data_IF_694752840469
#
_entry.id   IF_694752840469
#
_cell.length_a   1.000
_cell.length_b   1.000
_cell.length_c   1.000
_cell.angle_alpha   90.00
_cell.angle_beta   90.00
_cell.angle_gamma   90.00
#
_symmetry.space_group_name_H-M   'P 1'
#
loop_
_entity.id
_entity.type
_entity.pdbx_description
1 polymer ?
#
# COMPACT_ATOMS: atom_id res chain seq x y z
N UNK A 1 -92.06 13.53 12.14
CA UNK A 1 -91.34 14.48 13.40
C UNK A 1 -89.67 14.64 12.38
N UNK A 2 -89.63 15.69 12.05
CA UNK A 2 -88.56 16.55 12.71
C UNK A 2 -86.84 16.24 12.35
N UNK A 3 -85.90 16.69 12.15
CA UNK A 3 -85.81 18.02 11.12
C UNK A 3 -84.43 18.40 11.03
N UNK A 4 -83.55 18.66 10.00
CA UNK A 4 -82.25 19.31 10.34
C UNK A 4 -80.94 18.87 10.26
N UNK A 5 -79.71 19.15 9.89
CA UNK A 5 -79.48 20.46 9.58
C UNK A 5 -78.08 20.22 8.60
N UNK A 6 -78.20 21.86 7.68
CA UNK A 6 -77.08 22.01 6.43
C UNK A 6 -75.89 22.75 7.68
N UNK A 7 -74.88 22.07 7.45
CA UNK A 7 -73.47 23.16 8.09
C UNK A 7 -72.31 23.02 7.00
N UNK A 8 -72.26 24.57 6.47
CA UNK A 8 -71.26 24.96 6.10
C UNK A 8 -69.79 24.38 7.21
N UNK A 9 -68.90 24.35 6.56
CA UNK A 9 -67.65 23.95 6.95
C UNK A 9 -66.60 25.11 5.96
N UNK A 10 -65.69 25.88 6.59
CA UNK A 10 -65.10 26.72 5.66
C UNK A 10 -63.97 26.56 4.97
N UNK A 11 -63.48 27.56 3.62
CA UNK A 11 -62.48 27.42 3.41
C UNK A 11 -61.23 27.83 4.21
N UNK A 12 -60.49 26.86 4.53
CA UNK A 12 -58.78 27.40 5.17
C UNK A 12 -57.51 26.92 4.12
N UNK A 13 -57.49 27.80 3.43
CA UNK A 13 -56.08 28.09 2.41
C UNK A 13 -55.23 28.20 3.53
N UNK A 14 -54.30 26.66 3.98
CA UNK A 14 -53.53 26.09 4.51
C UNK A 14 -52.25 26.60 2.99
N UNK A 15 -51.79 27.64 2.99
CA UNK A 15 -50.60 28.26 2.54
C UNK A 15 -49.30 27.22 2.91
N UNK A 16 -49.85 25.85 2.39
CA UNK A 16 -48.19 24.95 2.94
C UNK A 16 -46.79 26.10 1.85
N UNK A 17 -46.13 26.50 2.80
CA UNK A 17 -44.36 26.39 1.91
C UNK A 17 -44.60 25.59 1.01
N UNK A 18 -44.27 25.07 0.02
CA UNK A 18 -43.75 24.61 -0.85
C UNK A 18 -42.22 23.96 -0.39
N UNK A 19 -42.22 23.24 0.70
CA UNK A 19 -40.90 22.14 0.79
C UNK A 19 -41.19 22.61 -0.71
N UNK A 20 -39.74 22.66 -1.44
CA UNK A 20 -39.00 22.12 -2.59
C UNK A 20 -39.13 20.81 -2.02
N UNK A 21 -39.65 20.07 -2.73
CA UNK A 21 -39.45 18.70 -3.22
C UNK A 21 -38.01 19.09 -4.29
N UNK A 22 -37.06 19.14 -4.23
CA UNK A 22 -35.95 19.16 -4.37
C UNK A 22 -36.01 17.78 -5.13
N UNK A 23 -35.72 18.20 -6.68
CA UNK A 23 -35.78 17.10 -7.73
C UNK A 23 -34.56 16.45 -7.15
N UNK A 24 -35.21 15.26 -7.16
CA UNK A 24 -33.73 14.44 -6.38
C UNK A 24 -32.79 13.93 -7.90
N UNK A 25 -32.08 15.30 -8.29
CA UNK A 25 -31.60 14.87 -9.54
C UNK A 25 -30.41 14.02 -8.87
N UNK A 26 -30.17 13.06 -9.36
CA UNK A 26 -29.11 12.35 -9.26
C UNK A 26 -27.91 13.07 -9.68
N UNK A 27 -27.07 13.49 -8.47
CA UNK A 27 -25.98 13.74 -9.02
C UNK A 27 -24.88 12.98 -9.43
N UNK A 28 -25.10 12.72 -10.46
CA UNK A 28 -24.06 12.02 -11.49
C UNK A 28 -22.86 11.90 -11.69
N UNK A 29 -22.06 12.92 -11.01
CA UNK A 29 -20.83 13.69 -11.06
C UNK A 29 -19.56 12.88 -10.38
N UNK A 30 -18.81 12.02 -11.15
CA UNK A 30 -17.48 11.56 -10.87
C UNK A 30 -17.01 12.54 -9.09
N UNK A 31 -16.31 11.76 -8.20
CA UNK A 31 -15.88 12.49 -7.72
C UNK A 31 -14.43 13.09 -8.28
N UNK A 32 -14.30 14.85 -7.52
CA UNK A 32 -13.15 15.18 -7.78
C UNK A 32 -11.65 14.75 -7.77
N UNK A 33 -10.83 14.28 -8.77
CA UNK A 33 -10.04 13.65 -8.85
C UNK A 33 -8.69 14.20 -7.98
N UNK A 34 -8.74 15.65 -7.59
CA UNK A 34 -7.41 15.99 -6.83
C UNK A 34 -8.00 16.49 -5.22
N UNK A 35 -9.02 16.49 -4.64
CA UNK A 35 -9.41 17.27 -3.56
C UNK A 35 -10.82 16.28 -3.08
N UNK A 36 -11.21 15.53 -3.76
CA UNK A 36 -12.39 14.25 -3.71
C UNK A 36 -12.03 13.63 -2.61
N UNK A 37 -12.76 12.23 -2.22
CA UNK A 37 -12.53 11.26 -1.57
C UNK A 37 -11.97 10.41 -2.32
N UNK A 38 -10.45 9.55 -1.19
CA UNK A 38 -9.96 8.88 -2.39
C UNK A 38 -9.37 7.60 -1.12
N UNK A 39 -9.27 5.88 -1.62
CA UNK A 39 -8.18 5.21 -0.82
C UNK A 39 -7.17 4.77 -1.90
N UNK A 40 -6.18 4.38 -1.07
CA UNK A 40 -5.17 3.62 -1.57
C UNK A 40 -4.58 2.27 -0.93
N UNK A 41 -4.21 1.03 -1.75
CA UNK A 41 -3.80 0.02 -1.18
C UNK A 41 -2.56 -0.81 -2.06
N UNK A 42 -1.65 -0.91 -1.01
CA UNK A 42 -0.45 -1.10 -1.68
C UNK A 42 -0.04 -2.70 -0.60
N UNK A 43 0.80 -3.70 -1.54
CA UNK A 43 0.66 -4.66 -0.72
C UNK A 43 1.94 -5.14 0.12
N UNK A 44 3.06 -4.39 -0.50
CA UNK A 44 4.48 -3.86 0.19
C UNK A 44 5.29 -2.50 -0.30
N UNK A 45 6.25 -1.91 0.71
CA UNK A 45 7.01 -1.12 0.28
C UNK A 45 8.10 -0.77 0.95
N UNK A 46 8.92 -0.23 0.96
CA UNK A 46 10.79 -1.00 1.14
C UNK A 46 11.42 0.29 0.84
N UNK A 47 11.93 0.56 2.08
CA UNK A 47 12.87 1.86 2.29
C UNK A 47 14.17 1.05 3.05
N UNK A 48 15.59 1.21 2.53
CA UNK A 48 16.99 0.90 2.55
C UNK A 48 17.09 2.32 3.15
N UNK A 49 18.20 2.52 4.09
CA UNK A 49 18.92 3.42 4.37
C UNK A 49 17.99 4.42 5.72
N UNK A 50 18.34 5.35 5.85
CA UNK A 50 17.97 5.92 7.14
C UNK A 50 16.79 6.97 6.11
N UNK A 51 15.63 7.11 6.94
CA UNK A 51 14.60 8.47 6.60
C UNK A 51 15.33 9.42 6.32
N UNK A 52 15.20 10.11 5.24
CA UNK A 52 16.16 11.23 4.78
C UNK A 52 17.39 10.91 4.12
N UNK A 53 18.24 9.98 4.26
CA UNK A 53 19.36 9.45 3.56
C UNK A 53 18.38 9.53 2.20
N UNK A 54 19.68 9.25 0.79
CA UNK A 54 19.57 9.13 0.11
C UNK A 54 19.45 7.22 -0.78
N UNK A 55 18.67 6.81 0.63
CA UNK A 55 18.59 5.71 0.31
C UNK A 55 17.40 4.99 -0.80
N UNK A 56 17.56 4.03 -1.33
CA UNK A 56 16.54 3.88 -1.89
C UNK A 56 15.04 3.48 -1.76
N UNK A 57 13.68 4.02 -2.04
CA UNK A 57 13.10 2.80 -2.09
C UNK A 57 12.40 2.43 -3.22
N UNK A 58 11.74 1.16 -2.73
CA UNK A 58 10.74 0.26 -3.65
C UNK A 58 9.45 0.89 -3.16
N UNK A 59 8.72 0.99 -4.23
CA UNK A 59 7.17 1.15 -4.08
C UNK A 59 6.00 0.21 -4.77
N UNK A 60 5.66 -0.82 -4.09
CA UNK A 60 5.14 -2.27 -5.44
C UNK A 60 3.81 -1.11 -5.90
N UNK A 61 3.30 -2.33 -6.97
CA UNK A 61 2.29 -1.45 -7.77
C UNK A 61 1.01 -0.78 -6.45
N UNK A 62 0.55 0.02 -6.67
CA UNK A 62 -0.83 1.13 -6.05
C UNK A 62 -2.07 1.27 -6.39
N UNK A 63 -2.77 0.66 -5.53
CA UNK A 63 -4.08 0.70 -6.48
C UNK A 63 -4.87 1.94 -5.28
N UNK A 64 -5.92 2.40 -6.46
CA UNK A 64 -6.31 3.78 -6.46
C UNK A 64 -7.77 3.51 -6.15
N UNK A 65 -8.22 3.68 -5.50
CA UNK A 65 -10.72 3.99 -5.72
C UNK A 65 -10.63 4.79 -6.99
N UNK A 66 -11.47 4.29 -8.02
CA UNK A 66 -11.62 5.09 -9.19
C UNK A 66 -12.69 6.39 -8.64
N UNK A 67 -12.96 6.91 -9.34
CA UNK A 67 -13.67 7.99 -9.35
C UNK A 67 -15.20 8.30 -9.42
N UNK A 68 -15.81 6.84 -9.65
CA UNK A 68 -17.02 6.63 -10.01
C UNK A 68 -16.98 5.05 -8.74
N UNK A 69 -18.38 4.97 -8.15
CA UNK A 69 -18.07 3.75 -7.29
C UNK A 69 -17.87 2.41 -7.76
N UNK A 70 -17.09 1.55 -7.62
CA UNK A 70 -16.34 0.41 -8.21
C UNK A 70 -14.65 0.73 -6.65
N UNK A 71 -13.78 -0.51 -7.45
CA UNK A 71 -12.89 -0.88 -6.61
C UNK A 71 -11.75 -0.95 -8.10
N UNK A 72 -10.14 -0.80 -7.48
CA UNK A 72 -9.41 -1.14 -8.27
C UNK A 72 -8.89 -2.15 -7.46
N UNK A 73 -8.23 -3.33 -7.99
CA UNK A 73 -7.42 -4.31 -6.96
C UNK A 73 -6.06 -4.89 -7.80
N UNK A 74 -5.32 -5.27 -7.13
CA UNK A 74 -4.28 -5.58 -7.33
C UNK A 74 -4.66 -7.40 -7.66
N UNK A 75 -3.69 -7.40 -8.91
CA UNK A 75 -3.51 -8.91 -9.13
C UNK A 75 -2.63 -9.72 -8.69
N UNK A 76 -3.84 -11.36 -9.12
CA UNK A 76 -3.10 -12.29 -7.61
C UNK A 76 -1.76 -13.07 -8.79
N UNK A 77 -1.49 -12.40 -9.57
CA UNK A 77 0.15 -12.77 -10.10
C UNK A 77 1.03 -12.17 -9.42
N UNK A 78 0.72 -11.55 -9.04
CA UNK A 78 1.80 -10.62 -7.56
C UNK A 78 2.01 -11.60 -6.45
N UNK A 79 3.05 -12.58 -6.36
CA UNK A 79 3.42 -13.52 -5.48
C UNK A 79 4.42 -13.51 -4.71
N UNK A 80 5.43 -12.62 -5.08
CA UNK A 80 6.58 -11.64 -4.20
C UNK A 80 7.03 -10.09 -4.65
N UNK A 81 8.07 -10.19 -3.29
CA UNK A 81 8.57 -8.62 -3.91
C UNK A 81 9.80 -8.92 -3.60
N UNK A 82 11.02 -8.71 -3.95
CA UNK A 82 11.07 -7.80 -5.39
C UNK A 82 10.63 -9.02 -6.49
N UNK A 83 9.46 -8.53 -7.88
CA UNK A 83 8.98 -9.51 -8.79
C UNK A 83 9.72 -9.61 -10.23
N UNK A 84 10.81 -8.82 -9.87
CA UNK A 84 11.77 -8.53 -11.37
C UNK A 84 13.25 -7.78 -10.69
N UNK A 85 14.02 -7.96 -11.81
CA UNK A 85 15.43 -7.35 -11.61
C UNK A 85 15.41 -6.24 -11.12
N UNK A 86 14.52 -5.20 -11.75
CA UNK A 86 14.66 -3.95 -10.96
C UNK A 86 14.21 -3.88 -9.88
N UNK A 87 13.33 -4.07 -9.21
CA UNK A 87 12.83 -4.40 -8.23
C UNK A 87 13.66 -5.04 -6.99
N UNK A 88 14.87 -6.03 -7.30
CA UNK A 88 15.43 -6.88 -7.09
C UNK A 88 16.78 -5.79 -6.82
N UNK A 89 17.61 -4.92 -8.17
CA UNK A 89 17.98 -4.04 -7.61
C UNK A 89 18.07 -2.58 -6.37
N UNK A 90 17.02 -2.49 -6.29
CA UNK A 90 16.18 -1.31 -5.14
C UNK A 90 16.39 -2.24 -3.87
N UNK A 91 15.91 -2.99 -3.70
CA UNK A 91 15.51 -3.99 -2.38
C UNK A 91 16.71 -5.13 -2.08
N UNK A 92 17.58 -4.90 -2.58
CA UNK A 92 18.69 -5.84 -2.58
C UNK A 92 18.32 -6.77 -3.04
N UNK A 93 19.47 -8.38 -2.91
CA UNK A 93 19.24 -9.21 -3.52
C UNK A 93 18.80 -10.95 -2.24
N UNK A 94 19.11 -10.03 -1.38
CA UNK A 94 19.03 -10.69 -0.01
C UNK A 94 17.54 -10.73 0.84
N UNK A 95 16.91 -9.67 0.37
CA UNK A 95 15.25 -10.10 1.64
C UNK A 95 14.40 -10.71 -0.09
N UNK A 96 13.14 -11.28 0.44
CA UNK A 96 12.07 -11.54 -0.61
C UNK A 96 11.40 -11.63 0.62
N UNK A 97 9.54 -10.69 0.52
CA UNK A 97 8.42 -11.20 0.70
C UNK A 97 7.86 -11.35 -0.31
N UNK A 98 7.07 -12.64 0.43
CA UNK A 98 6.31 -13.66 -0.15
C UNK A 98 4.89 -13.59 0.27
N UNK A 99 3.67 -13.18 -0.47
CA UNK A 99 2.48 -12.42 -0.31
C UNK A 99 1.56 -13.12 -1.25
N UNK A 100 1.49 -14.34 -1.89
CA UNK A 100 0.75 -14.82 -2.74
C UNK A 100 0.80 -16.80 -2.67
N UNK A 101 -0.03 -17.21 -3.71
CA UNK A 101 0.24 -18.82 -3.52
C UNK A 101 1.01 -19.28 -4.24
N UNK A 102 1.79 -20.14 -3.53
CA UNK A 102 2.92 -21.09 -4.12
C UNK A 102 2.10 -22.40 -4.24
N UNK A 103 2.94 -23.14 -5.18
CA UNK A 103 3.03 -24.45 -5.33
C UNK A 103 3.52 -25.33 -3.75
N UNK A 104 3.84 -26.52 -3.98
CA UNK A 104 3.86 -27.28 -2.18
C UNK A 104 5.59 -27.18 -2.21
N UNK A 105 6.59 -27.29 -2.88
CA UNK A 105 8.04 -27.45 -3.47
C UNK A 105 8.55 -26.07 -3.17
N UNK A 106 7.71 -24.99 -2.92
CA UNK A 106 8.06 -23.20 -3.13
C UNK A 106 7.40 -22.56 -2.37
N UNK A 107 6.82 -23.61 -1.24
CA UNK A 107 6.09 -22.72 -0.26
C UNK A 107 6.76 -21.77 0.96
N UNK A 108 7.03 -20.79 1.26
CA UNK A 108 7.78 -20.09 2.13
C UNK A 108 6.99 -19.72 3.66
N UNK A 109 5.83 -20.58 3.44
CA UNK A 109 5.22 -20.65 5.18
C UNK A 109 5.12 -21.90 5.87
N UNK A 110 5.38 -21.71 7.08
CA UNK A 110 5.37 -22.69 8.35
C UNK A 110 4.24 -24.02 8.02
N UNK A 111 4.14 -25.00 8.47
CA UNK A 111 3.01 -26.24 8.29
C UNK A 111 2.10 -25.63 9.14
N UNK A 112 0.74 -25.60 8.13
CA UNK A 112 -0.56 -25.44 8.87
C UNK A 112 -1.14 -23.87 7.96
N UNK A 113 0.32 -23.07 8.04
CA UNK A 113 -0.34 -22.02 7.02
C UNK A 113 -0.93 -22.48 5.76
N UNK A 114 -1.57 -21.60 5.59
CA UNK A 114 -1.94 -22.41 4.06
C UNK A 114 -1.39 -20.74 2.97
N UNK A 115 -1.06 -21.19 1.70
CA UNK A 115 -0.64 -20.66 0.59
C UNK A 115 -2.03 -20.28 0.05
N UNK A 116 -2.41 -18.67 0.03
CA UNK A 116 -3.22 -18.44 -0.82
C UNK A 116 -3.43 -17.26 -1.56
N UNK A 117 -4.19 -16.59 -2.19
CA UNK A 117 -4.05 -15.48 -3.35
C UNK A 117 -4.44 -14.25 -2.07
N UNK A 118 -3.98 -12.97 -2.16
CA UNK A 118 -4.12 -12.13 -1.73
C UNK A 118 -4.79 -11.19 -2.43
N UNK A 119 -5.61 -10.29 -1.29
CA UNK A 119 -7.05 -9.63 -1.52
C UNK A 119 -6.32 -8.30 -0.98
N UNK A 120 -6.37 -7.18 -2.38
CA UNK A 120 -5.18 -6.29 -2.43
C UNK A 120 -6.58 -5.31 -3.42
N UNK A 121 -7.29 -4.34 -2.23
CA UNK A 121 -7.52 -3.50 -3.85
C UNK A 121 -8.18 -1.95 -2.45
N UNK A 122 -8.09 -1.00 -3.53
CA UNK A 122 -9.06 0.25 -2.93
C UNK A 122 -10.27 0.57 -3.91
N UNK A 123 -11.00 0.77 -3.05
CA UNK A 123 -12.80 0.76 -3.31
C UNK A 123 -13.07 2.36 -3.10
N UNK A 124 -14.02 2.93 -4.01
CA UNK A 124 -15.08 3.65 -3.89
C UNK A 124 -16.68 3.50 -3.66
N UNK A 125 -17.03 3.37 -2.64
CA UNK A 125 -18.61 2.87 -2.57
C UNK A 125 -19.06 3.58 -3.21
N UNK A 126 -20.48 3.26 -2.96
CA UNK A 126 -22.18 3.91 -3.80
C UNK A 126 -22.19 5.13 -3.07
N UNK A 127 -21.93 5.47 -1.66
CA UNK A 127 -21.91 6.06 -0.87
C UNK A 127 -20.86 7.43 -0.83
N UNK A 128 -20.07 6.84 -2.11
CA UNK A 128 -18.42 7.88 -2.21
C UNK A 128 -17.50 8.02 -1.16
N UNK A 129 -18.17 6.86 0.20
CA UNK A 129 -16.94 6.71 1.18
C UNK A 129 -16.04 5.98 0.31
N UNK A 130 -14.87 6.18 0.18
CA UNK A 130 -13.13 5.73 0.41
C UNK A 130 -13.10 4.43 1.59
N UNK A 131 -12.91 3.08 0.83
CA UNK A 131 -12.35 2.15 1.43
C UNK A 131 -11.17 1.38 0.65
N UNK A 132 -10.25 0.92 1.23
CA UNK A 132 -9.44 0.17 1.15
C UNK A 132 -8.97 -1.16 2.03
N UNK A 133 -7.98 -2.08 1.40
CA UNK A 133 -7.75 -3.20 2.06
C UNK A 133 -7.03 -4.07 1.93
N UNK A 134 -5.80 -4.40 2.37
CA UNK A 134 -5.13 -5.49 1.94
C UNK A 134 -4.92 -7.20 2.65
N UNK A 135 -5.14 -7.61 2.23
CA UNK A 135 -5.34 -8.95 3.18
C UNK A 135 -4.43 -10.42 2.57
N UNK A 136 -3.61 -10.93 3.08
CA UNK A 136 -2.70 -11.37 3.11
C UNK A 136 -1.89 -12.64 4.14
N UNK A 137 -1.05 -13.62 3.68
CA UNK A 137 -0.16 -14.05 4.67
C UNK A 137 1.35 -13.68 4.11
N UNK A 138 2.04 -12.54 5.15
CA UNK A 138 3.28 -12.31 4.82
C UNK A 138 4.55 -13.39 5.21
N UNK A 139 5.08 -13.42 4.64
CA UNK A 139 6.74 -14.66 4.82
C UNK A 139 7.66 -13.33 4.40
N UNK A 140 8.94 -12.81 5.17
CA UNK A 140 9.61 -12.49 4.83
C UNK A 140 10.95 -13.33 5.06
N UNK A 141 11.54 -13.22 4.20
CA UNK A 141 12.96 -14.39 3.85
C UNK A 141 14.23 -13.87 3.70
N UNK A 142 14.82 -14.21 4.27
CA UNK A 142 16.67 -13.74 3.52
C UNK A 142 17.34 -14.95 3.02
N UNK A 143 17.62 -14.76 1.98
CA UNK A 143 18.12 -15.69 0.92
C UNK A 143 19.93 -15.49 1.33
N UNK A 144 20.23 -14.51 1.77
CA UNK A 144 22.03 -14.86 2.66
C UNK A 144 21.67 -15.78 3.39
N UNK A 145 21.13 -16.39 4.26
CA UNK A 145 21.70 -17.56 4.64
C UNK A 145 21.72 -19.04 3.90
N UNK A 146 20.95 -18.98 2.79
CA UNK A 146 21.20 -19.96 1.73
C UNK A 146 20.37 -21.81 2.19
N UNK A 147 19.32 -21.16 2.61
CA UNK A 147 18.76 -22.70 3.43
C UNK A 147 18.05 -23.86 2.08
N UNK A 148 18.12 -24.65 2.27
CA UNK A 148 17.81 -25.60 1.16
C UNK A 148 16.08 -25.90 0.18
N UNK A 149 15.40 -25.23 1.23
CA UNK A 149 14.24 -25.09 0.37
C UNK A 149 13.54 -23.10 1.17
N UNK A 150 12.52 -22.55 0.77
CA UNK A 150 11.99 -21.43 1.06
C UNK A 150 11.87 -21.51 2.57
N UNK A 151 11.14 -21.99 2.99
CA UNK A 151 10.82 -21.77 4.55
C UNK A 151 11.87 -21.96 5.53
N UNK A 152 13.21 -22.54 5.16
CA UNK A 152 14.51 -22.26 5.80
C UNK A 152 14.87 -20.95 5.78
N UNK A 153 14.56 -19.57 4.95
CA UNK A 153 15.18 -18.71 4.53
C UNK A 153 14.30 -17.87 5.75
N UNK A 154 13.09 -18.34 5.69
CA UNK A 154 11.69 -17.47 6.54
C UNK A 154 11.95 -17.39 7.95
N UNK A 155 12.49 -15.86 8.04
CA UNK A 155 12.84 -14.66 9.31
C UNK A 155 10.81 -14.36 10.06
N UNK A 156 10.30 -14.36 9.39
CA UNK A 156 8.83 -13.74 9.56
C UNK A 156 7.74 -14.27 9.19
N UNK A 157 6.32 -14.52 9.81
CA UNK A 157 5.41 -14.41 9.15
C UNK A 157 4.43 -14.13 9.99
N UNK A 158 3.44 -13.18 8.96
CA UNK A 158 2.45 -12.78 9.49
C UNK A 158 0.97 -13.22 9.00
N UNK A 159 0.60 -14.64 9.89
CA UNK A 159 -0.53 -14.97 9.20
C UNK A 159 -1.47 -14.49 9.56
N UNK A 160 -2.55 -14.39 8.05
CA UNK A 160 -3.82 -13.55 8.25
C UNK A 160 -3.47 -12.40 8.76
N UNK A 161 -2.69 -11.43 7.86
CA UNK A 161 -2.67 -10.28 7.97
C UNK A 161 -3.66 -9.80 7.15
N UNK A 162 -4.11 -8.99 7.80
CA UNK A 162 -5.46 -7.96 7.29
C UNK A 162 -5.41 -6.57 7.85
N UNK A 163 -5.21 -5.63 6.42
CA UNK A 163 -5.38 -4.03 7.04
C UNK A 163 -6.72 -3.70 5.82
N UNK A 164 -7.17 -2.46 6.52
CA UNK A 164 -8.32 -1.88 6.41
C UNK A 164 -8.44 -0.20 6.44
N UNK A 165 -8.88 0.47 5.87
CA UNK A 165 -9.73 1.83 6.17
C UNK A 165 -11.19 1.98 5.53
N UNK A 166 -11.80 3.09 6.10
CA UNK A 166 -12.83 3.62 6.17
C UNK A 166 -13.23 4.66 6.47
N UNK A 167 -13.26 5.71 5.62
CA UNK A 167 -13.89 7.05 5.65
C UNK A 167 -14.91 7.62 5.75
N UNK A 168 -15.92 7.11 6.77
CA UNK A 168 -17.50 7.21 6.65
C UNK A 168 -17.36 8.97 6.66
N UNK A 169 -16.62 9.29 7.20
CA UNK A 169 -16.65 11.09 7.45
C UNK A 169 -16.03 11.47 8.38
N UNK A 170 -15.75 13.07 8.58
CA UNK A 170 -14.24 13.74 9.55
C UNK A 170 -14.65 12.96 10.79
N UNK A 171 -15.31 12.49 11.33
CA UNK A 171 -15.10 12.09 13.20
C UNK A 171 -15.86 10.26 13.07
N UNK A 172 -15.71 9.64 11.79
CA UNK A 172 -15.90 8.45 11.49
C UNK A 172 -14.50 7.79 10.64
N UNK A 173 -13.29 8.19 11.15
CA UNK A 173 -12.29 7.52 10.45
C UNK A 173 -11.84 6.11 11.40
N UNK A 174 -11.96 4.94 10.19
CA UNK A 174 -11.79 3.93 10.61
C UNK A 174 -10.20 3.11 10.21
N UNK A 175 -9.49 2.57 11.09
CA UNK A 175 -7.93 1.88 10.67
C UNK A 175 -7.92 0.68 11.69
N UNK A 176 -7.71 -0.07 11.21
CA UNK A 176 -7.21 -1.50 11.59
C UNK A 176 -6.11 -2.21 10.80
N UNK A 177 -5.52 -3.23 11.84
CA UNK A 177 -4.44 -3.78 11.22
C UNK A 177 -4.21 -4.68 12.40
N UNK A 178 -4.22 -6.68 11.73
CA UNK A 178 -4.86 -7.28 12.51
C UNK A 178 -3.87 -8.23 11.47
N UNK A 179 -3.95 -9.42 12.65
CA UNK A 179 -2.90 -10.48 12.51
C UNK A 179 -3.15 -11.73 13.23
N UNK A 180 -3.32 -12.95 12.79
CA UNK A 180 -3.81 -14.24 13.36
C UNK A 180 -2.85 -14.84 14.13
N UNK A 181 -1.59 -14.96 13.64
CA UNK A 181 -0.33 -15.95 14.49
C UNK A 181 0.83 -14.72 14.05
N UNK A 182 1.99 -14.81 14.55
CA UNK A 182 3.19 -13.97 14.10
C UNK A 182 4.08 -15.38 14.23
N UNK A 183 4.96 -15.58 13.28
CA UNK A 183 5.67 -16.27 13.21
C UNK A 183 7.68 -15.97 13.49
N UNK A 184 7.59 -16.76 14.08
CA UNK A 184 9.51 -15.84 13.93
C UNK A 184 10.45 -16.73 14.58
N UNK A 185 11.32 -17.00 12.95
CA UNK A 185 12.14 -17.92 13.14
C UNK A 185 13.41 -17.32 14.74
N UNK A 186 13.53 -18.67 15.52
CA UNK A 186 14.19 -18.79 16.59
C UNK A 186 16.11 -19.00 16.75
N UNK A 187 16.04 -18.82 17.59
CA UNK A 187 18.05 -19.37 17.36
C UNK A 187 18.00 -20.88 16.88
N UNK A 188 17.01 -21.23 17.78
CA UNK A 188 17.74 -23.18 17.04
C UNK A 188 17.30 -23.32 15.32
N UNK A 189 16.51 -22.15 14.57
CA UNK A 189 16.74 -22.26 13.24
C UNK A 189 15.30 -22.84 12.70
N UNK A 190 14.31 -22.94 13.99
CA UNK A 190 12.66 -23.12 13.53
C UNK A 190 11.87 -22.12 13.68
N UNK A 191 10.67 -22.03 12.65
CA UNK A 191 9.99 -20.63 12.75
C UNK A 191 9.19 -21.42 14.36
N UNK A 192 8.83 -20.01 15.30
CA UNK A 192 8.11 -20.66 16.53
C UNK A 192 6.92 -19.06 16.54
N UNK A 193 5.51 -20.04 17.33
CA UNK A 193 4.72 -18.50 17.06
C UNK A 193 4.97 -17.73 18.24
N UNK A 194 4.87 -16.23 18.33
CA UNK A 194 5.04 -15.07 19.38
C UNK A 194 3.97 -14.52 19.42
N UNK A 195 3.95 -14.00 21.06
CA UNK A 195 2.38 -13.40 20.95
C UNK A 195 2.94 -11.89 20.24
N UNK A 196 1.95 -11.42 19.47
CA UNK A 196 1.84 -9.71 19.03
C UNK A 196 1.41 -9.14 20.42
N UNK A 197 2.22 -8.23 20.50
CA UNK A 197 2.53 -7.25 21.99
C UNK A 197 1.09 -6.63 21.71
N UNK A 198 0.17 -6.09 22.22
CA UNK A 198 -0.62 -5.06 22.73
C UNK A 198 -0.41 -3.66 21.74
N UNK A 199 -1.07 -3.07 21.46
CA UNK A 199 -1.34 -1.59 21.83
C UNK A 199 -0.33 -1.19 20.52
N UNK A 200 0.69 0.25 21.06
CA UNK A 200 1.85 0.85 19.93
C UNK A 200 3.38 0.27 21.02
N UNK A 201 3.33 -0.90 21.58
CA UNK A 201 4.70 -1.23 21.65
C UNK A 201 5.14 -2.04 20.79
N UNK A 202 4.63 -2.77 19.49
CA UNK A 202 5.11 -3.35 18.79
C UNK A 202 6.18 -4.88 19.36
N UNK A 203 6.73 -5.45 18.73
CA UNK A 203 7.76 -6.57 18.93
C UNK A 203 8.70 -5.96 18.52
N UNK A 204 9.97 -6.88 19.41
CA UNK A 204 11.04 -5.57 19.21
C UNK A 204 11.82 -7.09 19.54
N UNK A 205 12.72 -7.63 18.67
CA UNK A 205 13.97 -9.16 18.67
C UNK A 205 15.30 -8.19 18.71
N UNK A 206 15.74 -8.93 18.81
CA UNK A 206 17.34 -8.72 18.72
C UNK A 206 18.32 -10.11 18.55
N UNK A 207 19.35 -9.46 18.12
CA UNK A 207 20.65 -10.42 17.00
C UNK A 207 20.00 -11.78 16.35
N UNK A 208 19.02 -11.79 16.20
CA UNK A 208 18.56 -12.40 14.39
C UNK A 208 19.44 -12.92 13.65
N UNK A 209 19.76 -14.03 13.54
CA UNK A 209 20.55 -14.59 12.55
C UNK A 209 19.94 -14.17 10.74
N UNK A 210 19.84 -12.69 10.61
CA UNK A 210 18.98 -11.92 9.64
C UNK A 210 20.49 -11.03 9.12
N UNK A 211 21.03 -11.45 7.80
CA UNK A 211 21.55 -10.88 7.05
C UNK A 211 21.51 -9.26 6.39
N UNK A 212 22.58 -8.40 5.84
CA UNK A 212 22.00 -7.15 5.15
C UNK A 212 21.41 -7.80 3.90
N UNK A 213 20.29 -6.61 2.98
CA UNK A 213 19.44 -6.61 2.56
C UNK A 213 20.08 -6.84 0.82
N UNK A 214 21.61 -6.78 1.00
CA UNK A 214 22.43 -6.58 -0.62
C UNK A 214 23.78 -6.86 0.21
N UNK A 215 24.94 -7.16 -0.34
CA UNK A 215 26.06 -7.34 -0.64
C UNK A 215 26.85 -6.10 0.10
N UNK A 216 27.86 -6.56 1.50
CA UNK A 216 28.74 -5.55 1.20
C UNK A 216 30.00 -6.66 2.00
N UNK A 217 31.09 -6.01 1.12
CA UNK A 217 32.57 -6.73 1.20
C UNK A 217 32.70 -6.99 2.40
N UNK A 218 33.49 -8.14 2.78
CA UNK A 218 33.81 -8.99 3.85
C UNK A 218 32.74 -9.15 4.82
N UNK A 219 31.86 -9.19 4.82
CA UNK A 219 30.78 -8.91 5.40
C UNK A 219 30.74 -11.25 5.62
N UNK A 220 30.75 -11.56 6.97
CA UNK A 220 30.63 -12.55 7.27
C UNK A 220 29.03 -13.03 7.73
N UNK A 221 28.71 -14.06 7.54
CA UNK A 221 27.29 -14.51 7.72
C UNK A 221 27.38 -15.25 9.73
N UNK A 222 27.88 -15.72 9.93
CA UNK A 222 28.29 -16.36 11.28
C UNK A 222 28.65 -15.28 12.45
N UNK A 223 28.75 -13.96 12.21
CA UNK A 223 29.18 -13.02 13.01
C UNK A 223 27.87 -11.98 12.84
N UNK A 224 27.29 -11.84 11.54
CA UNK A 224 26.31 -10.39 11.44
C UNK A 224 25.15 -11.38 11.81
N UNK A 225 24.39 -10.19 12.65
CA UNK A 225 23.25 -10.15 13.61
C UNK A 225 22.32 -8.85 12.92
N UNK A 226 20.91 -8.65 13.00
CA UNK A 226 20.13 -7.76 12.81
C UNK A 226 18.91 -7.91 14.48
N UNK A 227 18.39 -6.97 14.24
CA UNK A 227 17.37 -6.48 15.26
C UNK A 227 16.42 -5.89 14.45
N UNK A 228 14.88 -6.64 15.16
CA UNK A 228 13.58 -6.30 14.12
C UNK A 228 12.88 -6.10 14.98
N UNK A 229 12.31 -5.17 14.48
CA UNK A 229 10.95 -4.71 15.53
C UNK A 229 9.64 -4.60 14.28
N UNK A 230 8.81 -4.93 15.02
CA UNK A 230 7.06 -4.95 13.91
C UNK A 230 6.34 -3.87 14.54
N UNK A 231 5.72 -2.83 13.83
CA UNK A 231 4.88 -2.35 14.57
C UNK A 231 3.33 -1.97 13.51
N UNK A 232 2.66 -1.53 14.15
CA UNK A 232 1.45 -1.14 13.34
C UNK A 232 1.65 -0.12 12.85
N UNK A 233 1.48 0.51 11.38
CA UNK A 233 1.21 2.09 11.08
C UNK A 233 -0.30 2.37 11.74
N UNK A 234 0.03 3.49 12.09
CA UNK A 234 -1.02 4.05 12.41
C UNK A 234 -1.44 5.62 12.14
N UNK A 235 -0.64 6.07 11.46
CA UNK A 235 -0.41 7.41 10.84
C UNK A 235 -0.05 7.16 9.50
N UNK A 236 -0.27 8.49 8.92
CA UNK A 236 -0.11 8.59 7.27
C UNK A 236 1.34 9.30 6.59
N UNK A 237 2.36 9.21 7.29
CA UNK A 237 3.74 9.70 7.34
C UNK A 237 4.57 8.46 7.73
N UNK A 238 4.00 7.43 8.18
CA UNK A 238 4.58 5.89 8.77
C UNK A 238 4.35 5.44 7.79
N UNK A 239 3.80 5.70 6.21
CA UNK A 239 3.55 4.95 5.20
C UNK A 239 4.73 5.33 4.49
N UNK A 240 5.84 4.30 3.50
CA UNK A 240 6.06 4.86 2.22
C UNK A 240 5.46 4.98 1.20
N UNK A 241 5.37 5.44 0.62
CA UNK A 241 4.42 6.52 -0.17
C UNK A 241 4.93 6.86 -1.85
N UNK A 242 4.28 6.93 -2.83
CA UNK A 242 4.81 7.29 -4.17
C UNK A 242 4.14 8.84 -4.31
N UNK A 243 4.84 9.46 -4.83
CA UNK A 243 4.05 10.88 -5.61
C UNK A 243 3.17 10.58 -6.22
N UNK A 244 1.89 11.01 -5.31
CA UNK A 244 0.76 10.71 -5.85
C UNK A 244 -0.04 10.15 -4.79
N UNK A 245 0.37 9.32 -3.71
CA UNK A 245 -0.46 8.98 -2.84
C UNK A 245 -1.31 10.15 -1.96
N UNK A 246 -1.82 10.68 -2.25
CA UNK A 246 -2.48 11.86 -1.52
C UNK A 246 -3.05 11.72 0.07
N UNK A 247 -2.75 12.53 1.18
CA UNK A 247 -3.83 12.57 2.54
C UNK A 247 -4.48 13.65 1.82
N UNK A 248 -5.59 13.56 2.61
CA UNK A 248 -6.57 14.92 2.36
C UNK A 248 -6.82 15.61 3.78
N UNK A 249 -7.46 16.21 4.07
CA UNK A 249 -8.04 17.23 5.56
C UNK A 249 -8.23 16.02 6.79
N UNK A 250 -9.12 14.88 6.32
CA UNK A 250 -9.23 13.83 7.59
C UNK A 250 -8.28 12.81 7.07
N UNK A 251 -7.82 11.89 7.05
CA UNK A 251 -7.06 10.91 6.40
C UNK A 251 -6.77 9.57 7.79
N UNK A 252 -6.89 8.58 7.74
CA UNK A 252 -6.66 7.55 8.23
C UNK A 252 -5.67 6.01 7.75
N UNK A 253 -4.90 5.54 8.01
CA UNK A 253 -3.83 4.98 7.19
C UNK A 253 -3.44 3.42 8.02
N UNK A 254 -3.21 2.79 8.25
CA UNK A 254 -2.80 1.21 8.61
C UNK A 254 -2.12 0.75 8.10
N UNK A 255 -1.44 -0.66 8.50
CA UNK A 255 -0.53 -1.16 7.84
C UNK A 255 0.67 -1.91 9.00
N UNK A 256 1.55 -2.81 8.08
CA UNK A 256 2.42 -3.17 9.45
C UNK A 256 3.53 -2.98 9.11
N UNK A 257 4.39 -2.04 9.90
CA UNK A 257 5.87 -1.57 9.64
C UNK A 257 6.94 -2.58 10.04
N UNK A 258 7.76 -2.89 9.41
CA UNK A 258 8.96 -3.72 9.98
C UNK A 258 10.25 -2.55 9.81
N UNK A 259 10.87 -2.64 10.72
CA UNK A 259 12.11 -2.28 10.80
C UNK A 259 13.48 -2.82 11.19
N UNK A 260 14.43 -3.45 10.69
CA UNK A 260 15.49 -3.93 10.53
C UNK A 260 16.82 -3.43 10.58
N UNK A 261 17.44 -3.32 11.93
CA UNK A 261 18.31 -2.56 11.47
C UNK A 261 19.63 -4.46 11.95
N UNK A 262 20.60 -4.29 10.52
CA UNK A 262 21.51 -4.99 10.21
C UNK A 262 22.70 -4.40 10.88
N UNK A 263 23.38 -5.15 11.70
CA UNK A 263 24.79 -5.05 12.36
C UNK A 263 26.02 -6.08 11.77
N UNK A 264 26.87 -5.42 10.82
CA UNK A 264 27.22 -6.19 9.44
C UNK A 264 28.80 -6.77 10.22
N UNK A 265 29.16 -7.33 10.76
CA UNK A 265 30.44 -7.99 10.81
C UNK A 265 31.47 -8.50 9.85
N UNK A 266 32.72 -8.43 10.06
CA UNK A 266 33.56 -9.16 9.57
C UNK A 266 33.76 -10.98 10.22
N UNK A 267 34.34 -11.87 9.32
CA UNK A 267 35.11 -13.29 10.01
C UNK A 267 35.24 -12.99 11.32
N UNK A 268 36.18 -11.57 11.83
CA UNK A 268 36.87 -11.74 13.18
C UNK A 268 36.02 -11.07 14.44
N UNK A 269 34.83 -10.69 13.45
CA UNK A 269 33.76 -10.27 14.74
C UNK A 269 33.70 -8.70 14.45
N UNK A 270 34.78 -7.90 14.03
CA UNK A 270 34.85 -6.28 13.78
C UNK A 270 33.84 -6.00 12.83
N UNK A 271 33.50 -4.44 13.74
CA UNK A 271 32.15 -4.12 13.15
C UNK A 271 32.44 -3.19 11.54
N UNK A 272 31.44 -3.84 10.51
CA UNK A 272 31.72 -3.19 9.32
C UNK A 272 30.69 -2.03 8.90
N UNK A 273 29.70 -1.90 9.41
CA UNK A 273 28.26 -1.03 9.15
C UNK A 273 26.89 -1.70 9.53
N UNK A 274 26.26 -0.66 10.00
CA UNK A 274 25.00 -0.63 9.80
C UNK A 274 23.79 -0.61 9.32
N UNK A 275 23.33 -1.27 8.57
CA UNK A 275 22.03 -1.22 7.92
C UNK A 275 20.53 -1.00 8.02
N UNK A 276 19.98 -0.39 8.14
CA UNK A 276 18.57 -0.03 8.19
C UNK A 276 17.35 -0.54 6.88
N UNK A 277 17.13 -1.02 7.09
CA UNK A 277 15.55 -1.46 6.26
C UNK A 277 14.05 -1.23 6.86
N UNK A 278 13.53 -0.85 6.36
CA UNK A 278 12.09 -0.44 6.81
C UNK A 278 11.21 -1.05 5.37
N UNK A 279 10.32 -1.88 5.92
CA UNK A 279 9.32 -2.37 5.16
C UNK A 279 7.69 -1.61 5.67
N UNK A 280 6.68 -1.91 4.35
CA UNK A 280 5.54 -1.48 4.93
C UNK A 280 4.85 -3.01 4.25
N UNK A 281 4.19 -3.53 5.08
CA UNK A 281 3.50 -4.54 4.37
C UNK A 281 1.37 -4.20 4.75
N UNK A 282 1.00 -4.25 3.48
CA UNK A 282 -0.45 -3.95 3.82
C UNK A 282 -0.67 -2.74 3.76
N UNK A 283 0.32 -1.70 3.46
CA UNK A 283 -0.34 -0.05 3.35
C UNK A 283 -1.08 0.16 2.55
N UNK A 284 -1.97 0.73 3.54
CA UNK A 284 -3.62 1.28 3.20
C UNK A 284 -4.02 2.47 3.40
N UNK A 285 -4.53 3.25 3.32
CA UNK A 285 -5.48 4.43 3.11
C UNK A 285 -6.50 5.33 2.82
N UNK A 286 -7.22 5.73 3.52
CA UNK A 286 -8.49 6.86 2.79
C UNK A 286 -8.51 8.29 3.50
N UNK A 287 -9.24 9.08 2.42
CA UNK A 287 -8.60 10.40 2.76
C UNK A 287 -10.06 10.71 2.45
N UNK A 288 -10.28 11.80 3.08
CA UNK A 288 -11.62 13.32 2.75
C UNK A 288 -11.75 14.39 2.77
N UNK A 289 -12.16 15.12 2.64
CA UNK A 289 -11.76 16.63 2.05
C UNK A 289 -12.92 16.98 3.46
N UNK A 290 -12.48 18.80 3.98
CA UNK A 290 -13.35 19.06 4.49
C UNK A 290 -14.78 19.24 4.19
N UNK A 291 -15.64 18.96 4.98
CA UNK A 291 -17.48 18.80 4.93
C UNK A 291 -17.85 17.89 4.08
N UNK A 292 -17.13 17.00 3.85
CA UNK A 292 -17.09 15.66 3.55
C UNK A 292 -18.83 15.18 4.30
N UNK A 293 -19.64 14.82 2.89
CA UNK A 293 -20.74 14.24 3.60
C UNK A 293 -21.03 13.09 2.89
N UNK A 294 -21.18 11.66 3.40
CA UNK A 294 -21.06 10.39 3.06
C UNK A 294 -22.89 10.83 2.23
N UNK A 295 -23.11 10.10 0.46
CA UNK A 295 -23.97 9.84 0.00
C UNK A 295 -25.01 8.91 0.79
N UNK A 296 -26.55 9.31 0.78
CA UNK A 296 -27.59 8.01 1.29
C UNK A 296 -27.43 7.28 0.20
N UNK A 297 -27.52 5.93 1.09
CA UNK A 297 -27.37 4.44 -0.10
C UNK A 297 -28.67 4.90 -0.68
N UNK A 298 -28.38 4.64 -1.96
CA UNK A 298 -29.48 4.43 -3.28
C UNK A 298 -28.12 3.52 -4.25
N UNK A 299 -29.81 3.08 -5.27
CA UNK A 299 -28.87 2.04 -6.20
C UNK A 299 -27.61 2.63 -7.40
N UNK A 300 -26.72 2.06 -7.52
CA UNK A 300 -25.67 2.97 -7.95
C UNK A 300 -26.35 2.32 -9.95
N UNK A 301 -27.04 4.04 -10.33
CA UNK A 301 -27.56 4.25 -11.54
C UNK A 301 -26.17 4.46 -12.26
N UNK A 302 -26.30 3.41 -13.26
CA UNK A 302 -25.09 3.60 -14.38
C UNK A 302 -25.32 5.06 -14.65
N UNK A 303 -24.64 5.59 -14.63
CA UNK A 303 -23.29 7.10 -14.84
C UNK A 303 -22.43 7.57 -15.75
N UNK A 304 -22.46 7.94 -17.06
CA UNK A 304 -21.45 8.44 -18.00
C UNK A 304 -20.95 9.64 -17.38
N UNK A 305 -20.26 9.84 -16.12
CA UNK A 305 -19.03 11.09 -15.99
C UNK A 305 -18.25 11.38 -17.14
N UNK A 306 -18.52 12.50 -17.66
CA UNK A 306 -17.18 13.16 -18.53
C UNK A 306 -16.44 13.77 -17.48
N UNK A 307 -15.03 12.90 -17.15
CA UNK A 307 -14.25 13.11 -16.97
C UNK A 307 -12.92 12.26 -17.39
N UNK A 308 -12.08 12.86 -17.43
CA UNK A 308 -10.52 11.75 -18.24
C UNK A 308 -10.52 10.74 -17.07
N UNK A 309 -10.03 8.86 -17.86
CA UNK A 309 -10.05 8.24 -17.09
C UNK A 309 -8.48 8.31 -16.50
N UNK A 310 -8.98 8.29 -14.92
CA UNK A 310 -7.47 8.29 -14.06
C UNK A 310 -7.28 7.28 -13.83
N UNK A 311 -5.61 6.56 -13.95
CA UNK A 311 -5.19 5.28 -13.32
C UNK A 311 -5.64 5.04 -11.98
N UNK A 312 -6.29 4.07 -11.88
CA UNK A 312 -6.19 3.33 -10.83
C UNK A 312 -5.57 2.83 -10.25
N UNK A 313 -4.68 1.97 -11.12
CA UNK A 313 -3.66 1.29 -11.36
C UNK A 313 -2.14 2.69 -10.91
N UNK A 314 -1.53 2.58 -10.30
CA UNK A 314 -0.01 3.50 -10.12
C UNK A 314 0.97 2.22 -9.81
N UNK A 315 1.82 2.12 -11.48
CA UNK A 315 2.75 1.42 -11.61
C UNK A 315 4.17 1.75 -10.17
N UNK A 316 4.86 0.30 -9.99
CA UNK A 316 5.82 0.34 -9.13
C UNK A 316 6.81 1.47 -9.82
N UNK A 317 7.38 1.82 -8.20
CA UNK A 317 8.06 3.37 -8.52
C UNK A 317 9.48 2.87 -7.52
N UNK A 318 10.61 3.83 -8.15
CA UNK A 318 11.97 3.78 -7.21
C UNK A 318 12.16 5.54 -6.71
N UNK A 319 12.35 5.68 -5.32
CA UNK A 319 12.55 6.78 -4.76
C UNK A 319 14.45 6.89 -4.22
N UNK A 320 15.26 8.04 -4.93
CA UNK A 320 16.57 7.52 -4.39
C UNK A 320 17.53 6.59 -4.99
N UNK A 321 18.78 6.32 -4.18
CA UNK A 321 19.68 5.67 -5.17
C UNK A 321 19.80 4.07 -4.56
N UNK A 322 20.06 3.21 -5.56
CA UNK A 322 19.64 1.72 -5.12
C UNK A 322 20.76 1.89 -4.43
N UNK A 323 20.19 0.54 -3.84
CA UNK A 323 20.92 -0.55 -3.07
C UNK A 323 22.67 -1.13 -3.51
N UNK A 324 22.94 -1.21 -2.63
CA UNK A 324 24.48 -2.12 -2.30
C UNK A 324 24.36 -3.24 -4.14
N UNK A 325 25.25 -2.96 -4.56
CA UNK A 325 25.21 -3.86 -5.87
C UNK A 325 26.11 -5.17 -5.51
N UNK A 326 25.58 -6.21 -6.04
CA UNK A 326 25.92 -7.54 -5.87
C UNK A 326 26.57 -8.42 -6.95
N UNK A 327 27.04 -7.28 -7.86
CA UNK A 327 28.22 -7.16 -8.85
C UNK A 327 29.21 -7.38 -8.30
N UNK A 328 30.27 -8.29 -7.84
CA UNK A 328 31.60 -7.92 -7.18
C UNK A 328 32.57 -7.54 -8.28
N UNK A 329 32.30 -6.61 -9.32
CA UNK A 329 33.49 -6.18 -10.34
C UNK A 329 33.65 -4.67 -9.80
N UNK A 330 34.09 -4.20 -9.63
CA UNK A 330 34.27 -2.57 -9.42
C UNK A 330 34.57 -1.86 -10.59
N UNK A 331 33.03 -2.03 -11.39
CA UNK A 331 33.52 -0.78 -12.04
C UNK A 331 32.29 -0.24 -13.03
N UNK A 332 30.83 0.86 -12.18
CA UNK A 332 30.33 1.27 -13.14
C UNK A 332 30.29 2.96 -12.48
N UNK A 333 30.77 3.50 -13.08
CA UNK A 333 30.28 5.20 -13.32
C UNK A 333 28.81 5.24 -13.24
N UNK A 334 28.03 6.31 -12.64
CA UNK A 334 26.75 5.60 -12.07
C UNK A 334 26.04 6.84 -13.16
N UNK A 335 25.47 5.97 -14.33
CA UNK A 335 24.72 6.35 -15.53
C UNK A 335 22.93 7.01 -14.81
N UNK A 336 23.23 7.86 -13.56
CA UNK A 336 21.86 8.45 -13.14
C UNK A 336 21.63 9.46 -14.22
N UNK A 337 21.32 8.69 -15.21
CA UNK A 337 20.55 9.80 -16.49
C UNK A 337 18.93 9.26 -16.36
N UNK A 338 19.18 8.49 -16.75
CA UNK A 338 17.58 6.92 -17.52
C UNK A 338 16.33 7.20 -17.55
N UNK A 339 15.81 7.67 -16.06
CA UNK A 339 15.14 7.89 -15.69
C UNK A 339 14.12 8.86 -15.79
N UNK A 340 14.39 10.14 -16.05
CA UNK A 340 14.18 11.60 -16.21
C UNK A 340 13.53 12.06 -17.82
N UNK A 341 13.55 10.85 -18.55
CA UNK A 341 13.44 10.70 -20.10
C UNK A 341 11.60 10.08 -20.33
N UNK A 342 11.42 9.80 -19.56
CA UNK A 342 9.60 9.18 -19.98
C UNK A 342 8.53 10.39 -19.65
N UNK A 343 8.82 11.16 -18.87
CA UNK A 343 7.67 12.63 -18.98
C UNK A 343 8.21 13.29 -20.07
N UNK A 344 9.62 13.28 -21.10
CA UNK A 344 9.91 14.50 -21.93
C UNK A 344 9.32 13.60 -23.24
N UNK A 345 9.52 12.61 -23.20
CA UNK A 345 9.00 12.18 -24.55
C UNK A 345 7.97 12.22 -25.36
N UNK A 346 6.93 12.06 -24.30
CA UNK A 346 5.30 12.44 -24.62
C UNK A 346 4.92 13.71 -24.72
N UNK A 347 5.81 14.87 -23.90
CA UNK A 347 5.85 15.68 -24.18
C UNK A 347 5.67 16.70 -25.68
N UNK A 348 7.26 15.98 -26.31
CA UNK A 348 7.80 16.54 -27.41
C UNK A 348 7.21 15.64 -28.43
N UNK A 349 6.81 14.57 -28.75
CA UNK A 349 5.50 13.87 -29.61
C UNK A 349 4.24 14.98 -29.63
N UNK A 350 3.58 15.16 -28.74
CA UNK A 350 2.71 16.19 -28.13
C UNK A 350 2.81 17.03 -29.15
N UNK A 351 3.73 18.25 -28.61
CA UNK A 351 3.93 19.51 -29.55
C UNK A 351 4.65 19.54 -30.86
N UNK A 352 5.18 18.35 -31.49
CA UNK A 352 5.10 18.42 -32.66
C UNK A 352 4.15 17.62 -33.57
N UNK A 353 2.87 16.95 -33.15
CA UNK A 353 1.98 16.33 -33.78
C UNK A 353 0.55 17.81 -33.10
N UNK A 354 0.85 18.66 -32.56
CA UNK A 354 0.25 19.78 -32.53
C UNK A 354 0.02 20.63 -33.58
N UNK A 355 1.89 20.79 -33.79
CA UNK A 355 2.21 22.11 -34.73
C UNK A 355 2.14 21.29 -36.23
N UNK A 356 1.98 20.42 -36.63
CA UNK A 356 1.60 20.00 -37.95
C UNK A 356 0.13 20.23 -38.04
N UNK A 357 -1.07 21.03 -37.69
CA UNK A 357 -2.29 20.97 -37.54
C UNK A 357 -2.79 22.54 -37.12
N UNK A 358 -1.96 23.47 -37.55
CA UNK A 358 -1.69 24.87 -37.74
C UNK A 358 -1.55 25.56 -39.03
N UNK A 359 -0.77 24.52 -40.04
CA UNK A 359 -0.06 25.44 -41.18
C UNK A 359 -0.95 25.00 -42.40
N UNK A 360 -2.09 24.76 -42.69
CA UNK A 360 -3.03 24.13 -43.55
C UNK A 360 -4.69 25.01 -43.24
N UNK A 361 -4.10 26.33 -43.78
CA UNK A 361 -5.24 26.93 -44.39
C UNK A 361 -4.91 27.51 -45.38
N UNK A 362 -4.63 26.87 -46.70
CA UNK A 362 -5.67 27.33 -48.26
C UNK A 362 -6.77 26.95 -48.03
#
# INVERSE_FOLDING_TARGET
>A
MTRLVTKAAALAVAVFPLVNVGVAGAQTQAVDEKTGPVSFANIASVRIGDEGQRGGALITETQRSPLLPGQSKLGADRVSVPKDDGERATFGGHYRIDLGRYSASQNPYPPGVPSRDHNVYAALQATTVPTAVAETNYALRDTWQGGTKPADDTVLVLEGAKTSVDCTGPAKLSAASTVTRLWVRQAGGGLGIVPMPGGTAGLQLKNLRLGPPGDITNADRATTVSDLKLTRVAAFDQLIRQDGWRGGDFTAAAGWRVEITTHVKDAQGAALQDVKTTIVLGGVSCSIPKGFVAKAGGPAGGTTATQPAVPTQVPAGYLGAAAPATDGDGSRIPFGIGLLFGGVFFAAVALLLGRRRKTGSD
#
